data_IF_821086714500
#
_entry.id   IF_821086714500
#
_cell.length_a   1.000
_cell.length_b   1.000
_cell.length_c   1.000
_cell.angle_alpha   90.00
_cell.angle_beta   90.00
_cell.angle_gamma   90.00
#
_symmetry.space_group_name_H-M   'P 1'
#
loop_
_entity.id
_entity.type
_entity.pdbx_description
1 polymer ?
#
# COMPACT_ATOMS: atom_id res chain seq x y z
N UNK A 1 2.88 -10.73 -0.26
CA UNK A 1 2.97 -11.89 1.07
C UNK A 1 1.93 -12.58 0.90
N UNK A 2 0.73 -13.02 -0.21
CA UNK A 2 0.09 -13.88 -0.41
C UNK A 2 -1.07 -13.67 -0.44
N UNK A 3 -1.46 -12.32 0.18
CA UNK A 3 -2.94 -11.60 -0.18
C UNK A 3 -3.28 -11.84 -1.49
N UNK A 4 -4.96 -11.85 -1.42
CA UNK A 4 -5.42 -11.53 -2.29
C UNK A 4 -5.94 -10.40 -2.12
N UNK A 5 -6.81 -9.52 -3.87
CA UNK A 5 -7.66 -8.27 -3.66
C UNK A 5 -8.76 -8.26 -2.78
N UNK A 6 -9.25 -9.09 -2.34
CA UNK A 6 -10.46 -9.09 -1.54
C UNK A 6 -9.40 -8.62 -0.29
N UNK A 7 -8.85 -9.21 0.62
CA UNK A 7 -7.89 -8.65 1.77
C UNK A 7 -7.73 -7.71 1.49
N UNK A 8 -6.85 -7.08 0.24
CA UNK A 8 -6.35 -5.68 0.60
C UNK A 8 -7.53 -4.61 0.54
N UNK A 9 -8.50 -4.90 -0.06
CA UNK A 9 -9.33 -4.12 0.32
C UNK A 9 -10.49 -4.43 1.57
N UNK A 10 -10.40 -5.38 1.46
CA UNK A 10 -10.78 -5.45 3.65
C UNK A 10 -10.09 -4.33 4.45
N UNK A 11 -8.49 -4.53 3.99
CA UNK A 11 -7.97 -3.85 4.92
C UNK A 11 -7.58 -2.53 4.64
N UNK A 12 -8.43 -2.12 3.25
CA UNK A 12 -8.31 -0.77 3.27
C UNK A 12 -9.42 -0.03 4.13
N UNK A 13 -11.05 -0.65 3.80
CA UNK A 13 -11.89 -0.54 4.69
C UNK A 13 -11.56 -0.31 6.22
N UNK A 14 -10.73 -1.38 6.88
CA UNK A 14 -10.04 -1.68 8.16
C UNK A 14 -9.83 -0.11 8.59
N UNK A 15 -9.04 -0.04 7.78
CA UNK A 15 -8.07 1.52 7.70
C UNK A 15 -8.66 2.77 7.78
N UNK A 16 -9.64 2.57 6.75
CA UNK A 16 -10.74 4.17 6.90
C UNK A 16 -11.65 4.03 8.45
N UNK A 17 -12.59 2.67 8.46
CA UNK A 17 -12.92 2.66 9.86
C UNK A 17 -12.23 3.40 11.32
N UNK A 18 -10.78 2.43 10.96
CA UNK A 18 -9.75 3.62 12.19
C UNK A 18 -9.05 4.88 12.53
N UNK A 19 -10.02 5.58 10.95
CA UNK A 19 -9.46 6.87 11.12
C UNK A 19 -8.29 6.88 10.32
N UNK A 20 -7.65 6.03 9.32
CA UNK A 20 -6.14 6.15 8.90
C UNK A 20 -6.18 7.14 7.85
N UNK A 21 -5.65 8.46 7.74
CA UNK A 21 -5.63 9.17 6.45
C UNK A 21 -4.56 8.99 5.88
N UNK A 22 -3.25 8.43 6.09
CA UNK A 22 -2.52 8.31 5.01
C UNK A 22 -2.26 6.65 4.88
N UNK A 23 -1.67 6.60 3.60
CA UNK A 23 -1.19 5.52 3.07
C UNK A 23 -0.56 5.33 2.21
N UNK A 24 0.76 4.65 2.56
CA UNK A 24 1.85 3.66 1.87
C UNK A 24 1.65 2.16 1.69
N UNK A 25 1.86 2.05 0.22
CA UNK A 25 1.97 0.42 -0.54
C UNK A 25 2.90 0.61 -1.50
N UNK A 26 3.61 -0.68 -0.34
CA UNK A 26 4.92 -1.10 -1.80
C UNK A 26 5.08 -2.77 -1.71
N UNK A 27 6.02 -2.94 -2.46
CA UNK A 27 6.64 -4.03 -2.92
C UNK A 27 7.16 -4.73 -1.74
N UNK A 28 6.35 -6.29 -1.21
CA UNK A 28 7.36 -7.08 -0.48
C UNK A 28 8.41 -7.49 -1.04
N UNK A 29 9.50 -6.95 -0.74
CA UNK A 29 11.26 -7.44 -1.06
C UNK A 29 12.12 -8.28 -0.01
N UNK A 30 11.74 -9.69 0.13
CA UNK A 30 12.32 -10.15 0.83
C UNK A 30 13.99 -10.33 1.30
N UNK A 31 14.03 -9.93 2.16
CA UNK A 31 15.49 -9.75 2.81
C UNK A 31 16.55 -10.73 2.83
N UNK A 32 16.32 -11.60 3.38
CA UNK A 32 17.18 -12.81 2.78
C UNK A 32 16.85 -14.07 2.60
N UNK A 33 17.09 -15.64 2.17
CA UNK A 33 16.59 -16.44 1.84
C UNK A 33 16.07 -17.08 3.01
N UNK A 34 16.37 -16.87 4.44
CA UNK A 34 15.29 -17.27 5.48
C UNK A 34 13.88 -16.58 6.07
N UNK A 35 13.49 -15.13 5.36
CA UNK A 35 12.36 -14.35 5.51
C UNK A 35 11.30 -15.30 4.55
N UNK A 36 9.98 -14.33 5.06
CA UNK A 36 9.12 -15.41 4.34
C UNK A 36 9.12 -15.06 2.51
N UNK A 37 9.03 -16.11 1.44
CA UNK A 37 9.57 -15.94 0.12
C UNK A 37 7.77 -15.39 -0.36
N UNK A 38 8.73 -14.27 -1.71
CA UNK A 38 7.82 -13.70 -2.05
C UNK A 38 7.19 -14.35 -2.85
N UNK A 39 5.68 -13.98 -2.88
CA UNK A 39 4.71 -15.15 -3.83
C UNK A 39 4.43 -14.35 -5.16
N UNK A 40 4.38 -13.32 -5.18
CA UNK A 40 4.46 -12.30 -6.57
C UNK A 40 4.86 -11.21 -6.06
N UNK A 41 5.34 -10.74 -7.52
CA UNK A 41 6.09 -9.59 -8.07
C UNK A 41 4.51 -8.59 -8.97
N UNK A 42 4.02 -7.88 -8.17
CA UNK A 42 2.63 -7.30 -8.33
C UNK A 42 3.07 -6.00 -9.40
N UNK A 43 2.35 -5.52 -10.73
CA UNK A 43 2.50 -4.57 -11.85
C UNK A 43 2.62 -3.45 -11.49
N UNK A 44 3.27 -2.37 -11.76
CA UNK A 44 3.17 -0.81 -11.80
C UNK A 44 1.47 -0.10 -11.75
N UNK A 45 1.05 -0.84 -12.89
CA UNK A 45 -0.72 -0.83 -13.36
C UNK A 45 -1.71 -1.45 -11.92
N UNK A 46 -0.95 -2.81 -11.66
CA UNK A 46 -1.86 -2.82 -10.13
C UNK A 46 -1.60 -2.14 -9.01
N UNK A 47 -0.53 -1.70 -8.84
CA UNK A 47 -0.58 -0.17 -7.95
C UNK A 47 -1.11 1.19 -7.82
N UNK A 48 -0.85 1.33 -9.59
CA UNK A 48 -1.67 2.26 -10.00
C UNK A 48 -3.92 2.19 -9.17
N UNK A 49 -4.07 1.09 -9.69
CA UNK A 49 -5.46 0.48 -9.54
C UNK A 49 -5.59 0.55 -8.20
N UNK A 50 -4.98 -0.12 -7.01
CA UNK A 50 -5.05 -0.32 -5.75
C UNK A 50 -5.37 1.26 -5.12
N UNK A 51 -3.93 2.34 -5.63
CA UNK A 51 -4.20 3.55 -5.32
C UNK A 51 -5.40 3.87 -5.56
N UNK A 52 -5.86 4.23 -6.40
CA UNK A 52 -7.33 4.88 -7.28
C UNK A 52 -8.64 4.53 -6.14
N UNK A 53 -8.76 2.71 -5.84
CA UNK A 53 -9.52 2.35 -4.89
C UNK A 53 -9.32 3.26 -3.65
N UNK A 54 -8.14 3.19 -3.10
CA UNK A 54 -7.68 3.66 -1.85
C UNK A 54 -8.23 5.13 -1.58
N UNK A 55 -7.92 5.96 -2.79
CA UNK A 55 -8.06 7.57 -2.57
C UNK A 55 -10.13 7.63 -3.10
N UNK A 56 -10.83 6.82 -3.36
CA UNK A 56 -12.17 6.27 -3.68
C UNK A 56 -12.84 5.81 -2.33
N UNK A 57 -12.29 5.35 -1.24
CA UNK A 57 -12.15 5.39 0.60
C UNK A 57 -12.02 6.21 1.01
N UNK A 58 -11.51 7.79 0.49
CA UNK A 58 -11.52 8.71 1.40
C UNK A 58 -9.90 8.91 2.03
N UNK A 59 -8.99 8.10 1.82
CA UNK A 59 -7.96 8.37 2.11
C UNK A 59 -7.39 9.51 1.64
N UNK A 60 -6.71 10.30 2.38
CA UNK A 60 -6.48 11.79 1.82
C UNK A 60 -5.10 11.83 1.61
N UNK A 61 -3.95 11.11 1.56
CA UNK A 61 -2.89 10.69 0.61
C UNK A 61 -2.17 9.51 0.39
N UNK A 62 -2.01 8.63 -0.56
CA UNK A 62 -2.06 7.52 -0.90
C UNK A 62 -0.49 7.54 -1.86
N UNK A 63 0.70 7.08 -1.04
CA UNK A 63 1.36 6.41 -1.96
C UNK A 63 1.63 5.46 -2.37
N UNK A 64 1.87 4.29 -3.53
CA UNK A 64 1.49 3.54 -4.16
C UNK A 64 2.86 2.95 -5.56
N UNK A 65 3.97 2.11 -5.00
CA UNK A 65 4.29 1.50 -5.97
C UNK A 65 5.52 0.32 -5.26
N UNK A 66 6.75 0.20 -6.71
CA UNK A 66 7.24 -0.91 -5.88
C UNK A 66 7.95 -1.20 -4.33
N UNK A 67 8.58 0.44 -5.12
CA UNK A 67 9.65 1.01 -4.23
C UNK A 67 9.61 1.83 -2.48
N UNK A 68 7.85 1.86 -2.79
CA UNK A 68 7.59 3.04 -1.64
C UNK A 68 8.01 2.56 -0.27
N UNK A 69 7.92 3.49 0.29
CA UNK A 69 7.90 2.74 2.04
C UNK A 69 7.22 3.70 2.64
N UNK A 70 6.72 3.69 4.34
CA UNK A 70 6.56 4.23 5.08
C UNK A 70 6.83 5.88 5.33
N UNK A 71 8.31 5.90 4.91
CA UNK A 71 9.08 6.90 5.37
C UNK A 71 9.23 7.81 3.99
N UNK A 72 9.13 6.91 2.83
CA UNK A 72 9.20 7.40 1.26
C UNK A 72 8.49 8.56 1.33
N UNK A 73 9.04 9.75 0.82
CA UNK A 73 8.24 11.14 0.69
C UNK A 73 7.28 11.40 1.65
N UNK A 74 7.22 11.06 2.38
CA UNK A 74 6.77 11.15 3.98
C UNK A 74 6.73 12.76 4.63
N UNK A 75 7.63 13.54 4.02
CA UNK A 75 7.10 15.31 4.05
C UNK A 75 5.79 15.99 3.30
N UNK A 76 5.85 15.25 2.33
CA UNK A 76 4.43 16.11 1.40
C UNK A 76 3.39 14.52 2.38
N UNK A 77 3.37 14.51 3.42
CA UNK A 77 2.12 14.54 4.31
C UNK A 77 1.98 15.86 4.98
N UNK A 78 3.14 16.49 4.97
CA UNK A 78 2.80 17.83 6.07
C UNK A 78 2.42 18.84 4.91
N UNK A 79 2.41 19.29 3.78
CA UNK A 79 1.91 20.04 2.99
C UNK A 79 0.45 20.44 2.49
N UNK A 80 -0.46 19.99 3.39
CA UNK A 80 -1.76 20.01 3.77
C UNK A 80 -1.97 20.61 5.45
#
# INVERSE_FOLDING_TARGET
>A
LGEAEEEVFKAFRDLRDAGCDFLSMGQYLRPTKSHYPVKEYITPEKFDYYRKRALELGFLHVLSGPYVRSSYCAGEYLEF
#
